data_IF_641574071900
#
_entry.id   IF_641574071900
#
_cell.length_a   1.000
_cell.length_b   1.000
_cell.length_c   1.000
_cell.angle_alpha   90.00
_cell.angle_beta   90.00
_cell.angle_gamma   90.00
#
_symmetry.space_group_name_H-M   'P 1'
#
loop_
_entity.id
_entity.type
_entity.pdbx_description
1 polymer ?
#
# COMPACT_ATOMS: atom_id res chain seq x y z
N UNK A 1 18.69 -12.29 -2.92
CA UNK A 1 19.02 -11.85 -1.53
C UNK A 1 17.98 -11.10 -1.00
N UNK A 2 17.89 -11.13 0.35
CA UNK A 2 16.66 -10.14 1.18
C UNK A 2 16.87 -8.86 1.17
N UNK A 3 16.11 -8.23 0.78
CA UNK A 3 15.77 -6.89 1.00
C UNK A 3 15.25 -6.40 2.32
N UNK A 4 14.78 -5.32 2.67
CA UNK A 4 14.68 -5.05 3.68
C UNK A 4 12.96 -3.93 3.30
N UNK A 5 11.97 -3.86 4.18
CA UNK A 5 10.95 -3.32 4.44
C UNK A 5 11.46 -1.77 5.12
N UNK A 6 11.09 -0.68 4.92
CA UNK A 6 11.61 0.62 5.65
C UNK A 6 10.72 1.72 5.29
N UNK A 7 10.35 3.14 6.04
CA UNK A 7 10.04 4.38 5.51
C UNK A 7 10.48 5.03 4.32
N UNK A 8 9.94 5.21 3.39
CA UNK A 8 10.17 6.38 2.54
C UNK A 8 11.23 7.38 2.80
N UNK A 9 11.79 7.46 1.93
CA UNK A 9 12.92 8.81 2.07
C UNK A 9 12.93 9.38 0.98
N UNK A 10 13.11 10.92 0.97
CA UNK A 10 13.09 11.98 0.03
C UNK A 10 13.92 11.55 -1.30
N UNK A 11 14.51 10.78 -0.69
CA UNK A 11 16.00 10.46 -2.15
C UNK A 11 15.14 9.49 -3.03
N UNK A 12 13.71 8.69 -2.46
CA UNK A 12 13.20 7.65 -2.71
C UNK A 12 12.10 8.22 -4.04
N UNK A 13 11.91 9.25 -4.63
CA UNK A 13 10.78 9.77 -5.13
C UNK A 13 10.46 9.40 -6.60
N UNK A 14 11.99 9.36 -7.18
CA UNK A 14 12.18 9.31 -8.58
C UNK A 14 11.30 7.47 -8.60
N UNK A 15 12.46 6.67 -7.48
CA UNK A 15 12.40 5.51 -7.83
C UNK A 15 10.40 5.27 -7.37
N UNK A 16 9.81 5.58 -6.55
CA UNK A 16 8.62 5.58 -6.46
C UNK A 16 7.51 5.71 -7.57
N UNK A 17 7.50 6.71 -8.40
CA UNK A 17 7.37 7.65 -9.02
C UNK A 17 7.27 6.62 -10.44
N UNK A 18 8.06 5.88 -10.61
CA UNK A 18 8.02 5.25 -11.59
C UNK A 18 7.50 2.91 -11.47
N UNK A 19 7.48 3.25 -10.18
CA UNK A 19 6.13 2.11 -9.70
C UNK A 19 5.14 2.52 -9.72
N UNK A 20 4.84 3.83 -9.02
CA UNK A 20 3.28 4.18 -9.10
C UNK A 20 3.06 4.21 -10.61
N UNK A 21 3.66 5.03 -11.37
CA UNK A 21 3.34 5.12 -12.48
C UNK A 21 2.85 3.26 -12.99
N UNK A 22 4.05 2.09 -12.99
CA UNK A 22 3.59 1.06 -13.66
C UNK A 22 2.44 0.27 -12.77
N UNK A 23 1.74 0.42 -11.62
CA UNK A 23 1.03 0.33 -10.39
C UNK A 23 -0.11 0.96 -10.83
N UNK A 24 -0.07 2.04 -11.69
CA UNK A 24 -1.53 3.01 -12.36
C UNK A 24 -2.00 2.56 -14.07
N UNK A 25 -0.91 1.61 -14.59
CA UNK A 25 -0.70 1.47 -15.70
C UNK A 25 -1.71 0.14 -16.33
N UNK A 26 -1.09 -0.88 -14.41
CA UNK A 26 -1.47 -2.12 -14.40
C UNK A 26 -3.25 -2.13 -14.06
N UNK A 27 -3.41 -0.99 -13.22
CA UNK A 27 -5.09 -0.91 -13.35
C UNK A 27 -5.74 -0.06 -14.33
N UNK A 28 -5.18 0.62 -15.40
CA UNK A 28 -5.71 1.16 -16.09
C UNK A 28 -6.19 2.47 -15.99
N UNK A 29 -5.37 2.92 -14.67
CA UNK A 29 -6.00 4.49 -14.25
C UNK A 29 -5.08 5.78 -14.42
N UNK A 30 -5.62 6.60 -14.34
CA UNK A 30 -4.48 7.69 -14.71
C UNK A 30 -5.03 8.52 -13.44
N UNK A 31 -3.92 8.69 -12.51
CA UNK A 31 -3.64 10.05 -11.65
C UNK A 31 -2.78 11.02 -12.01
N UNK A 32 -3.92 11.91 -11.74
CA UNK A 32 -3.06 13.43 -11.87
C UNK A 32 -1.90 13.92 -11.29
N UNK A 33 -1.11 14.60 -11.71
CA UNK A 33 0.42 14.79 -11.73
C UNK A 33 0.15 15.72 -10.25
N UNK A 34 -0.86 16.88 -9.89
CA UNK A 34 -0.95 17.27 -8.80
C UNK A 34 -1.08 16.27 -7.33
N UNK A 35 -1.87 15.27 -7.92
CA UNK A 35 -2.32 14.23 -7.20
C UNK A 35 -1.21 13.48 -6.30
N UNK A 36 -0.57 13.08 -7.50
CA UNK A 36 0.75 11.80 -6.82
C UNK A 36 1.34 13.03 -6.51
N UNK A 37 1.94 13.65 -6.60
CA UNK A 37 2.85 14.91 -5.73
C UNK A 37 2.36 14.92 -4.58
N UNK A 38 0.93 15.28 -3.93
CA UNK A 38 0.37 15.56 -2.69
C UNK A 38 0.83 14.36 -1.89
N UNK A 39 0.15 12.64 -2.69
CA UNK A 39 0.25 11.58 -2.08
C UNK A 39 1.92 11.46 -1.53
N UNK A 40 2.93 11.58 -2.61
CA UNK A 40 4.14 11.67 -2.15
C UNK A 40 4.89 12.59 -0.32
N UNK A 41 4.08 13.85 -1.11
CA UNK A 41 4.21 14.41 0.64
C UNK A 41 3.36 14.15 1.75
N UNK A 42 2.22 13.77 1.52
CA UNK A 42 1.67 12.85 2.32
C UNK A 42 2.61 12.13 3.04
N UNK A 43 3.15 11.07 2.58
CA UNK A 43 4.15 9.90 2.90
C UNK A 43 5.21 10.18 3.78
N UNK A 44 5.67 11.91 3.50
CA UNK A 44 6.74 12.22 4.10
C UNK A 44 6.67 13.04 5.32
N UNK A 45 5.12 13.40 5.55
CA UNK A 45 5.01 14.15 6.31
C UNK A 45 4.07 13.18 7.56
N UNK A 46 5.21 13.44 8.70
CA UNK A 46 4.71 12.79 10.26
C UNK A 46 3.14 12.63 10.79
N UNK A 47 2.78 13.99 10.34
CA UNK A 47 1.68 14.39 10.78
C UNK A 47 0.56 13.93 10.01
N UNK A 48 0.63 13.55 8.81
CA UNK A 48 -0.41 12.80 8.18
C UNK A 48 -0.68 11.71 7.82
N UNK A 49 -1.92 11.05 7.45
CA UNK A 49 -2.19 9.73 8.38
C UNK A 49 -2.34 8.77 6.82
N UNK A 50 -1.64 9.52 6.17
CA UNK A 50 -0.71 8.70 4.87
C UNK A 50 0.35 8.31 4.96
N UNK A 51 0.72 6.81 4.95
CA UNK A 51 2.34 6.20 5.19
C UNK A 51 2.27 5.57 4.18
N UNK A 52 3.76 5.53 3.93
CA UNK A 52 4.23 4.05 3.10
C UNK A 52 5.33 3.54 3.61
N UNK A 53 5.50 2.25 3.22
CA UNK A 53 6.75 1.18 3.31
C UNK A 53 6.81 0.83 2.16
N UNK A 54 8.03 0.99 1.83
CA UNK A 54 8.83 0.69 0.84
C UNK A 54 9.99 -0.98 0.91
N UNK A 55 10.06 -2.19 -0.10
CA UNK A 55 10.49 -2.53 -0.16
C UNK A 55 11.71 -2.72 -1.17
N UNK A 56 13.43 -2.56 -0.11
CA UNK A 56 14.46 -2.39 -0.68
C UNK A 56 15.29 -3.19 -0.53
N UNK A 57 16.08 -3.62 -2.22
CA UNK A 57 17.08 -4.78 -2.37
C UNK A 57 17.81 -3.94 -3.34
N UNK A 58 19.21 -4.41 -2.73
CA UNK A 58 20.52 -4.07 -3.13
C UNK A 58 20.30 -2.48 -3.96
N UNK A 59 20.10 -1.60 -2.72
CA UNK A 59 19.66 0.03 -3.14
C UNK A 59 18.68 -0.09 -3.71
N UNK A 60 18.42 -0.77 -3.83
CA UNK A 60 16.95 -0.26 -5.20
C UNK A 60 15.41 -0.51 -4.42
N UNK A 61 14.54 0.66 -4.66
CA UNK A 61 12.91 0.25 -4.19
C UNK A 61 12.04 -0.41 -4.98
N UNK A 62 11.86 -1.97 -4.71
CA UNK A 62 11.28 -3.06 -5.65
C UNK A 62 9.85 -3.02 -5.29
N UNK A 63 9.10 -2.14 -4.22
CA UNK A 63 7.72 -2.23 -3.72
C UNK A 63 7.57 -1.62 -2.89
N UNK A 64 6.21 -1.04 -2.99
CA UNK A 64 5.75 -0.36 -2.18
C UNK A 64 4.03 -0.62 -1.47
N UNK A 65 3.99 -0.01 -0.48
CA UNK A 65 2.27 -0.52 -0.24
C UNK A 65 2.46 1.38 0.07
N UNK A 66 0.84 2.18 -0.02
CA UNK A 66 0.24 3.13 0.75
C UNK A 66 -0.74 2.90 1.55
N UNK A 67 -0.73 3.29 2.69
CA UNK A 67 -1.56 3.20 3.64
C UNK A 67 -2.52 4.21 4.50
N UNK A 68 -3.39 4.22 4.76
CA UNK A 68 -3.99 5.42 5.19
C UNK A 68 -4.88 4.58 6.58
N UNK A 69 -4.41 5.64 7.75
CA UNK A 69 -5.08 5.85 8.74
C UNK A 69 -6.55 6.06 9.85
N UNK A 70 -7.56 5.95 9.74
CA UNK A 70 -8.53 6.45 9.80
C UNK A 70 -9.02 6.27 11.37
N UNK A 71 -10.07 6.84 11.77
CA UNK A 71 -10.92 6.43 12.88
C UNK A 71 -12.34 5.58 12.29
N UNK A 72 -12.25 4.72 12.94
CA UNK A 72 -13.98 4.10 12.98
C UNK A 72 -14.87 4.25 13.84
N UNK A 73 -15.82 3.63 13.87
CA UNK A 73 -17.17 4.04 15.04
C UNK A 73 -17.17 2.26 15.83
N UNK A 74 -16.66 1.25 15.55
CA UNK A 74 -16.44 0.17 16.30
C UNK A 74 -15.91 -0.15 17.07
N UNK A 75 -14.30 0.51 17.19
CA UNK A 75 -13.47 0.69 18.09
C UNK A 75 -12.32 1.88 18.02
N UNK A 76 -12.20 2.04 19.24
CA UNK A 76 -11.64 3.35 19.37
C UNK A 76 -10.08 3.14 18.39
N UNK A 77 -9.31 2.48 18.80
CA UNK A 77 -7.94 2.35 18.36
C UNK A 77 -8.33 2.52 16.89
N UNK A 78 -7.09 3.29 15.92
CA UNK A 78 -7.37 3.50 14.45
C UNK A 78 -7.25 2.05 13.45
N UNK A 79 -8.21 2.13 12.55
CA UNK A 79 -8.17 1.20 11.49
C UNK A 79 -6.60 1.42 10.30
N UNK A 80 -6.10 0.58 9.89
CA UNK A 80 -5.01 0.88 8.80
C UNK A 80 -6.02 0.32 7.71
N UNK A 81 -5.91 1.11 6.71
CA UNK A 81 -6.30 0.83 4.99
C UNK A 81 -5.64 1.00 4.32
N UNK A 82 -5.25 -0.38 4.05
CA UNK A 82 -3.89 -0.42 2.60
C UNK A 82 -4.88 -0.43 1.45
N UNK A 83 -4.29 0.69 1.20
CA UNK A 83 -5.06 1.37 -0.44
C UNK A 83 -4.10 0.64 -1.57
N UNK A 84 -3.10 0.84 -1.52
CA UNK A 84 -2.16 0.75 -2.90
C UNK A 84 -1.13 -0.67 -2.61
N UNK A 85 -0.87 -1.04 -2.99
CA UNK A 85 -0.14 -2.30 -2.90
C UNK A 85 0.73 -2.85 -4.34
N UNK A 86 1.87 -2.58 -4.75
CA UNK A 86 2.71 -3.20 -5.68
C UNK A 86 4.21 -3.28 -5.63
N UNK A 87 4.31 -4.74 -6.15
CA UNK A 87 5.97 -5.03 -6.74
C UNK A 87 6.12 -4.99 -8.15
N UNK A 88 7.61 -4.98 -8.28
CA UNK A 88 8.39 -4.45 -9.85
C UNK A 88 8.11 -6.22 -9.85
N UNK A 89 7.39 -6.11 -11.69
CA UNK A 89 7.29 -7.29 -12.21
C UNK A 89 8.52 -8.37 -12.29
N UNK A 90 9.79 -7.63 -12.58
CA UNK A 90 10.81 -8.61 -12.28
C UNK A 90 11.54 -8.87 -11.08
N UNK A 91 11.00 -8.21 -9.61
CA UNK A 91 10.87 -9.20 -8.66
C UNK A 91 9.85 -9.32 -8.01
N UNK A 92 8.91 -9.98 -8.48
CA UNK A 92 8.00 -11.07 -8.26
C UNK A 92 8.23 -12.03 -7.44
N UNK A 93 7.76 -12.77 -6.78
CA UNK A 93 7.56 -14.57 -6.57
C UNK A 93 8.90 -14.72 -5.53
N UNK A 94 9.83 -13.57 -5.04
CA UNK A 94 10.84 -13.56 -4.30
C UNK A 94 9.95 -13.60 -2.87
N UNK A 95 9.39 -13.40 -2.46
CA UNK A 95 8.51 -13.03 -1.39
C UNK A 95 8.13 -11.55 -0.65
N UNK A 96 8.59 -10.68 -1.79
CA UNK A 96 8.76 -9.18 -1.55
C UNK A 96 7.17 -8.73 -0.93
N UNK A 97 6.37 -9.17 -1.66
CA UNK A 97 4.72 -8.77 -1.02
C UNK A 97 4.24 -9.08 0.06
N UNK A 98 4.57 -10.30 0.04
CA UNK A 98 4.35 -11.48 1.65
C UNK A 98 5.02 -10.62 2.77
N UNK A 99 6.16 -10.16 2.39
CA UNK A 99 7.08 -9.19 3.87
C UNK A 99 6.53 -8.03 3.72
N UNK A 100 5.99 -7.15 2.81
CA UNK A 100 5.34 -6.02 3.07
C UNK A 100 4.11 -6.03 3.34
N UNK A 101 3.10 -7.41 3.12
CA UNK A 101 2.22 -7.34 4.42
C UNK A 101 2.18 -7.62 5.79
N UNK A 102 3.21 -8.86 5.51
CA UNK A 102 3.89 -9.17 7.09
C UNK A 102 4.35 -8.09 7.91
N UNK A 103 4.69 -6.90 7.59
CA UNK A 103 5.25 -5.80 7.92
C UNK A 103 4.02 -5.20 8.29
N UNK A 104 3.40 -4.64 7.86
CA UNK A 104 2.16 -4.24 8.46
C UNK A 104 1.44 -4.95 9.19
N UNK A 105 1.26 -6.21 9.12
CA UNK A 105 0.45 -6.70 10.16
C UNK A 105 1.22 -6.79 11.67
N UNK A 106 2.98 -6.75 11.79
CA UNK A 106 3.49 -6.18 12.67
C UNK A 106 3.38 -5.07 12.71
N UNK A 107 3.36 -3.81 12.27
CA UNK A 107 3.13 -2.75 12.68
C UNK A 107 1.72 -2.34 13.61
N UNK A 108 0.82 -3.25 12.80
CA UNK A 108 -0.86 -2.96 13.34
C UNK A 108 -0.83 -3.30 14.66
N UNK A 109 -0.38 -4.66 14.99
CA UNK A 109 -0.23 -5.25 16.28
C UNK A 109 1.04 -4.03 17.30
N UNK A 110 1.87 -3.57 16.85
CA UNK A 110 3.18 -2.76 17.82
C UNK A 110 2.39 -1.81 18.01
N UNK A 111 1.37 -1.06 16.75
CA UNK A 111 0.80 0.01 17.68
C UNK A 111 -0.72 0.24 18.01
N UNK A 112 -1.11 -1.06 18.28
CA UNK A 112 -2.45 -1.41 18.36
C UNK A 112 -3.75 -1.00 18.07
N UNK A 113 -3.79 -1.16 16.20
CA UNK A 113 -4.37 -0.62 15.64
C UNK A 113 -5.57 -1.70 15.53
N UNK A 114 -6.73 -1.16 14.89
CA UNK A 114 -8.01 -2.72 15.78
C UNK A 114 -8.24 -3.42 14.27
N UNK A 115 -7.50 -2.85 13.33
CA UNK A 115 -7.65 -3.77 11.86
C UNK A 115 -6.81 -3.27 11.03
N UNK A 116 -6.77 -4.12 10.43
CA UNK A 116 -5.77 -4.13 8.24
C UNK A 116 -6.55 -4.60 7.60
N UNK A 117 -7.01 -3.63 6.81
CA UNK A 117 -7.90 -4.26 5.65
C UNK A 117 -7.96 -3.90 4.07
N UNK A 118 -8.06 -4.34 3.47
CA UNK A 118 -7.65 -3.94 1.81
C UNK A 118 -9.42 -4.74 0.78
N UNK A 119 -8.86 -3.56 -0.56
CA UNK A 119 -9.89 -4.42 -1.68
C UNK A 119 -8.82 -4.74 -2.62
N UNK A 120 -9.85 -5.69 -3.24
CA UNK A 120 -9.15 -5.96 -4.73
C UNK A 120 -10.20 -6.20 -5.79
N UNK A 121 -10.19 -6.63 -6.67
CA UNK A 121 -10.94 -7.17 -7.92
C UNK A 121 -10.91 -8.38 -7.44
N UNK A 122 -12.17 -9.08 -7.61
CA UNK A 122 -12.45 -10.49 -7.45
C UNK A 122 -11.12 -11.65 -8.28
N UNK A 123 -10.83 -11.05 -9.26
CA UNK A 123 -10.22 -11.65 -10.12
C UNK A 123 -8.86 -11.46 -10.11
N UNK A 124 -8.16 -10.77 -9.42
CA UNK A 124 -6.75 -10.29 -9.49
C UNK A 124 -5.82 -11.65 -8.76
N UNK A 125 -5.01 -11.98 -9.44
CA UNK A 125 -4.39 -12.87 -8.98
C UNK A 125 -3.60 -12.96 -7.79
N UNK A 126 -2.92 -11.70 -7.02
CA UNK A 126 -2.74 -11.30 -6.28
C UNK A 126 -3.43 -12.04 -4.77
N UNK A 127 -4.76 -12.01 -5.16
CA UNK A 127 -5.38 -12.92 -4.15
C UNK A 127 -5.20 -14.13 -2.99
N UNK A 128 -4.16 -14.55 -4.36
CA UNK A 128 -2.94 -16.09 -3.57
C UNK A 128 -2.78 -16.20 -2.56
N UNK A 129 -2.13 -14.76 -2.45
CA UNK A 129 -1.18 -14.55 -1.52
C UNK A 129 -2.39 -13.87 -0.19
N UNK A 130 -3.22 -13.11 -0.73
CA UNK A 130 -4.05 -12.31 0.42
C UNK A 130 -4.69 -13.18 0.98
N UNK A 131 -5.02 -14.58 0.86
CA UNK A 131 -5.53 -15.66 0.96
C UNK A 131 -4.48 -16.12 2.34
N UNK A 132 -3.58 -16.13 2.68
CA UNK A 132 -2.69 -16.31 3.38
C UNK A 132 -3.00 -15.73 4.84
N UNK A 133 -3.33 -14.36 4.42
CA UNK A 133 -3.68 -13.57 5.68
C UNK A 133 -4.42 -13.49 6.11
N UNK A 134 -5.91 -13.41 5.12
CA UNK A 134 -7.21 -13.50 5.49
C UNK A 134 -7.80 -14.09 4.44
N UNK A 135 -8.99 -13.66 4.88
CA UNK A 135 -10.38 -14.23 4.16
C UNK A 135 -11.23 -13.30 3.69
N UNK A 136 -11.40 -13.33 2.53
CA UNK A 136 -12.66 -12.32 2.10
C UNK A 136 -13.77 -12.08 2.61
N UNK A 137 -14.49 -11.15 3.59
CA UNK A 137 -15.38 -11.01 4.28
C UNK A 137 -16.96 -11.19 3.89
N UNK A 138 -16.74 -10.71 2.31
CA UNK A 138 -18.20 -10.63 1.70
C UNK A 138 -19.13 -9.46 1.30
N UNK A 139 -17.80 -8.52 1.52
CA UNK A 139 -18.69 -6.99 2.04
C UNK A 139 -18.36 -6.73 0.33
N UNK A 140 -19.22 -5.74 -0.07
CA UNK A 140 -19.12 -5.19 -1.66
C UNK A 140 -19.10 -3.98 -1.74
N UNK A 141 -18.37 -3.39 -2.29
CA UNK A 141 -18.01 -1.55 -1.86
C UNK A 141 -19.13 -0.78 -3.20
N UNK A 142 -19.91 -0.15 -2.54
CA UNK A 142 -20.64 1.40 -3.78
C UNK A 142 -19.82 2.04 -3.55
N UNK A 143 -19.57 2.79 -4.67
CA UNK A 143 -19.19 4.30 -4.74
C UNK A 143 -19.59 5.53 -5.70
N UNK A 144 -19.67 6.55 -5.23
CA UNK A 144 -19.82 7.54 -6.59
C UNK A 144 -18.69 8.32 -6.27
N UNK A 145 -18.44 8.67 -7.40
CA UNK A 145 -17.07 9.44 -8.13
C UNK A 145 -17.48 10.27 -8.03
N UNK A 146 -17.21 11.65 -7.57
CA UNK A 146 -17.57 12.78 -7.80
C UNK A 146 -16.30 14.00 -8.13
N UNK A 147 -15.18 13.95 -8.09
CA UNK A 147 -13.80 14.29 -8.74
C UNK A 147 -13.22 13.55 -9.26
N UNK A 148 -12.18 13.07 -10.08
CA UNK A 148 -11.11 12.72 -10.37
C UNK A 148 -9.45 13.40 -10.12
N UNK A 149 -9.44 13.64 -8.59
CA UNK A 149 -8.21 13.92 -8.15
C UNK A 149 -8.11 15.54 -7.70
#
# INVERSE_FOLDING_TARGET
MQGTIRDPVAADEAAWRSLWSAYNAFYEATVPEHVTARTWQRMLDPSSPVFGRFAVTDDCVVGFCVCVLHEGTWTVAPVCYLEDFFVAPSDRRQGIGRRLIQDLVDRSKANGWSRLYWHTRDDNPARRLYDEFAQADGFVRYRLIFLSG
#
